data_IF_501083714875
#
_entry.id   IF_501083714875
#
_cell.length_a   1.000
_cell.length_b   1.000
_cell.length_c   1.000
_cell.angle_alpha   90.00
_cell.angle_beta   90.00
_cell.angle_gamma   90.00
#
_symmetry.space_group_name_H-M   'P 1'
#
loop_
_entity.id
_entity.type
_entity.pdbx_description
1 polymer ?
#
# COMPACT_ATOMS: atom_id res chain seq x y z
N UNK A 1 21.88 47.66 5.46
CA UNK A 1 20.51 47.32 5.67
C UNK A 1 20.00 46.00 5.45
N UNK A 2 19.81 45.29 6.72
CA UNK A 2 19.98 44.02 6.60
C UNK A 2 17.58 43.58 6.56
N UNK A 3 16.95 43.58 5.88
CA UNK A 3 15.80 42.59 6.47
C UNK A 3 15.16 42.31 7.51
N UNK A 4 14.84 42.73 8.51
CA UNK A 4 14.69 42.76 9.70
C UNK A 4 12.42 42.63 9.90
N UNK A 5 11.74 42.89 8.82
CA UNK A 5 10.62 42.88 8.84
C UNK A 5 9.96 41.56 7.89
N UNK A 6 10.85 40.61 7.29
CA UNK A 6 10.49 39.72 6.59
C UNK A 6 10.19 38.35 7.79
N UNK A 7 11.24 38.03 8.97
CA UNK A 7 10.30 37.20 9.90
C UNK A 7 9.45 37.08 10.68
N UNK A 8 8.94 38.45 10.83
CA UNK A 8 7.54 38.78 11.48
C UNK A 8 6.37 37.93 10.75
N UNK A 9 6.07 38.58 9.28
CA UNK A 9 5.27 38.50 8.12
C UNK A 9 5.00 36.96 7.58
N UNK A 10 6.49 36.37 7.68
CA UNK A 10 6.22 34.42 7.91
C UNK A 10 5.76 33.74 9.03
N UNK A 11 6.23 34.75 10.14
CA UNK A 11 5.67 33.99 11.02
C UNK A 11 4.35 33.98 11.14
N UNK A 12 4.02 35.67 11.26
CA UNK A 12 1.96 35.40 11.49
C UNK A 12 1.77 34.65 10.06
N UNK A 13 2.09 34.71 9.21
CA UNK A 13 1.25 33.50 7.98
C UNK A 13 1.55 32.13 8.43
N UNK A 14 2.35 31.42 8.79
CA UNK A 14 3.04 30.55 9.49
C UNK A 14 2.09 29.93 10.66
N UNK A 15 1.34 30.75 11.58
CA UNK A 15 0.75 30.72 12.69
C UNK A 15 -0.55 31.06 12.11
N UNK A 16 -1.05 31.79 11.05
CA UNK A 16 -2.43 31.69 10.52
C UNK A 16 -2.81 30.62 9.58
N UNK A 17 -1.62 29.51 9.12
CA UNK A 17 -1.64 28.39 8.28
C UNK A 17 -2.03 27.42 9.33
N UNK A 18 -1.32 27.48 10.14
CA UNK A 18 -1.19 26.36 11.60
C UNK A 18 -3.10 26.59 12.45
N UNK A 19 -3.78 27.47 12.35
CA UNK A 19 -4.35 27.98 13.44
C UNK A 19 -5.50 27.19 12.27
N UNK A 20 -5.80 27.86 10.80
CA UNK A 20 -6.38 27.35 9.74
C UNK A 20 -6.29 25.86 9.53
N UNK A 21 -5.55 25.20 9.84
CA UNK A 21 -5.30 23.77 9.69
C UNK A 21 -5.96 23.21 11.03
N UNK A 22 -5.83 23.58 11.49
CA UNK A 22 -6.01 23.02 13.54
C UNK A 22 -7.46 23.08 13.32
N UNK A 23 -8.45 24.20 12.80
CA UNK A 23 -9.48 24.03 12.93
C UNK A 23 -9.78 23.16 11.29
N UNK A 24 -9.33 22.78 10.55
CA UNK A 24 -10.10 21.97 9.63
C UNK A 24 -9.93 20.48 9.79
N UNK A 25 -8.99 20.18 10.59
CA UNK A 25 -8.37 18.73 10.89
C UNK A 25 -8.57 18.60 12.39
N UNK A 26 -9.85 19.31 13.28
CA UNK A 26 -10.22 19.08 14.42
C UNK A 26 -11.26 17.96 14.77
N UNK A 27 -11.75 17.16 13.35
CA UNK A 27 -12.50 16.19 13.57
C UNK A 27 -11.33 14.89 13.22
N UNK A 28 -10.15 15.16 13.32
CA UNK A 28 -9.61 14.14 13.13
C UNK A 28 -8.77 13.52 14.52
N UNK A 29 -8.71 12.29 14.95
CA UNK A 29 -7.92 11.76 16.45
C UNK A 29 -6.92 10.79 15.78
N UNK A 30 -6.00 11.01 16.76
CA UNK A 30 -4.84 9.80 16.57
C UNK A 30 -5.50 8.49 16.31
N UNK A 31 -6.50 8.42 17.44
CA UNK A 31 -7.28 6.78 17.35
C UNK A 31 -7.75 6.49 15.85
N UNK A 32 -8.10 7.61 14.86
CA UNK A 32 -8.17 7.23 13.87
C UNK A 32 -7.36 6.53 12.53
N UNK A 33 -5.91 6.70 12.71
CA UNK A 33 -5.05 6.34 12.40
C UNK A 33 -4.10 4.86 13.21
N UNK A 34 -4.64 4.70 14.24
CA UNK A 34 -4.16 3.96 15.15
C UNK A 34 -4.91 2.52 15.02
N UNK A 35 -3.97 1.41 14.40
CA UNK A 35 -4.51 0.05 13.89
C UNK A 35 -4.61 -0.76 15.23
N UNK A 36 -3.88 -0.51 16.17
CA UNK A 36 -4.32 -1.25 17.29
C UNK A 36 -3.99 -2.48 17.11
N UNK A 37 -5.32 -3.21 17.67
CA UNK A 37 -4.79 -4.96 17.37
C UNK A 37 -5.10 -5.51 15.86
N UNK A 38 -5.57 -4.85 14.82
CA UNK A 38 -5.43 -4.98 13.58
C UNK A 38 -4.03 -4.83 12.54
N UNK A 39 -3.23 -4.27 13.49
CA UNK A 39 -1.61 -4.82 13.30
C UNK A 39 -1.31 -6.48 13.16
N UNK A 40 -2.44 -7.05 14.65
CA UNK A 40 -1.80 -8.61 14.25
C UNK A 40 -2.45 -9.31 13.06
N UNK A 41 -3.30 -8.84 12.70
CA UNK A 41 -3.75 -9.39 10.96
C UNK A 41 -3.20 -8.98 10.19
N UNK A 42 -2.12 -7.76 10.24
CA UNK A 42 -1.47 -7.24 9.60
C UNK A 42 -0.21 -7.74 9.35
N UNK A 43 -0.19 -8.96 10.21
CA UNK A 43 1.47 -9.94 10.55
C UNK A 43 0.77 -11.16 10.41
N UNK A 44 -0.63 -11.81 10.62
CA UNK A 44 -1.08 -12.95 10.16
C UNK A 44 -1.03 -13.36 9.08
N UNK A 45 -1.66 -12.28 8.33
CA UNK A 45 -2.32 -12.67 7.09
C UNK A 45 -0.95 -12.74 5.70
N UNK A 46 -0.26 -11.34 5.74
CA UNK A 46 1.00 -12.05 4.76
C UNK A 46 1.80 -13.32 5.33
N UNK A 47 1.96 -13.65 6.67
CA UNK A 47 2.56 -14.99 7.28
C UNK A 47 2.14 -16.01 6.59
N UNK A 48 0.91 -16.27 6.19
CA UNK A 48 -0.40 -17.42 6.23
C UNK A 48 -0.48 -17.61 4.45
N UNK A 49 0.35 -16.39 3.76
CA UNK A 49 0.68 -16.47 2.11
C UNK A 49 2.17 -16.88 1.49
N UNK A 50 2.89 -15.98 2.48
CA UNK A 50 4.36 -16.06 2.18
C UNK A 50 5.21 -17.36 2.47
N UNK A 51 4.19 -17.99 3.96
CA UNK A 51 5.25 -19.32 4.14
C UNK A 51 4.97 -20.28 3.20
N UNK A 52 3.72 -20.76 2.95
CA UNK A 52 3.41 -21.35 2.09
C UNK A 52 4.11 -21.37 0.75
N UNK A 53 4.28 -20.08 0.09
CA UNK A 53 4.92 -19.19 -1.13
C UNK A 53 6.71 -19.86 -0.76
N UNK A 54 6.90 -19.24 0.33
CA UNK A 54 8.36 -20.13 0.25
C UNK A 54 8.57 -21.18 0.17
N UNK A 55 7.49 -22.03 1.11
CA UNK A 55 8.16 -23.89 1.05
C UNK A 55 7.98 -23.91 -0.10
N UNK A 56 6.78 -23.53 -1.14
CA UNK A 56 6.94 -24.35 -2.76
C UNK A 56 7.87 -24.17 -3.25
N UNK A 57 8.34 -22.70 -3.49
CA UNK A 57 9.96 -22.26 -4.00
C UNK A 57 11.12 -23.41 -3.58
N UNK A 58 11.32 -23.65 -2.62
CA UNK A 58 12.01 -24.46 -1.84
C UNK A 58 12.05 -26.11 -2.26
N UNK A 59 10.78 -26.34 -2.07
CA UNK A 59 10.60 -27.77 -2.75
C UNK A 59 10.78 -27.88 -4.10
N UNK A 60 10.19 -26.70 -4.87
CA UNK A 60 10.40 -26.94 -6.25
C UNK A 60 11.64 -26.59 -6.82
N UNK A 61 12.62 -26.50 -6.18
CA UNK A 61 14.14 -26.37 -6.47
C UNK A 61 14.40 -27.55 -6.22
N UNK A 62 14.45 -28.07 -5.05
CA UNK A 62 14.86 -29.50 -4.27
C UNK A 62 14.56 -30.07 -5.66
N UNK A 63 13.17 -30.64 -5.78
CA UNK A 63 12.57 -31.04 -6.70
C UNK A 63 13.15 -31.17 -8.05
N UNK A 64 13.40 -29.73 -8.71
CA UNK A 64 14.33 -29.62 -10.17
C UNK A 64 15.25 -30.25 -9.71
N UNK A 65 16.27 -30.10 -8.72
CA UNK A 65 17.78 -31.12 -8.66
C UNK A 65 17.31 -32.87 -9.38
N UNK A 66 16.39 -33.41 -9.23
CA UNK A 66 15.99 -34.72 -9.69
C UNK A 66 14.77 -34.95 -10.63
N UNK A 67 14.43 -34.14 -10.83
CA UNK A 67 13.06 -33.99 -12.09
C UNK A 67 12.65 -32.64 -12.60
N UNK A 68 12.21 -33.48 -13.93
CA UNK A 68 11.67 -32.05 -14.64
C UNK A 68 10.58 -31.31 -14.09
N UNK A 69 10.76 -30.36 -13.37
CA UNK A 69 9.30 -29.30 -12.53
C UNK A 69 9.23 -27.96 -13.52
N UNK A 70 9.28 -27.97 -14.98
CA UNK A 70 9.26 -26.64 -15.74
C UNK A 70 7.91 -26.13 -15.72
N UNK A 71 7.13 -26.65 -15.27
CA UNK A 71 5.47 -26.20 -14.75
C UNK A 71 5.46 -25.46 -13.65
N UNK A 72 6.25 -25.83 -12.66
CA UNK A 72 6.34 -25.51 -11.07
C UNK A 72 7.23 -23.76 -11.52
N UNK A 73 8.34 -24.39 -11.94
CA UNK A 73 9.17 -22.95 -12.08
C UNK A 73 8.06 -22.10 -12.98
N UNK A 74 7.57 -21.90 -14.25
CA UNK A 74 6.85 -21.23 -15.12
C UNK A 74 5.67 -20.21 -14.06
N UNK A 75 4.93 -21.58 -12.88
CA UNK A 75 4.09 -21.06 -12.21
C UNK A 75 4.46 -19.72 -11.19
N UNK A 76 5.74 -20.07 -10.70
CA UNK A 76 6.47 -19.32 -9.75
C UNK A 76 7.05 -17.79 -10.31
N UNK A 77 7.47 -18.00 -11.74
CA UNK A 77 7.91 -16.86 -12.64
C UNK A 77 6.32 -15.79 -12.53
N UNK A 78 5.35 -16.34 -13.20
CA UNK A 78 4.46 -16.12 -13.20
C UNK A 78 3.51 -15.15 -11.92
N UNK A 79 3.83 -16.09 -10.76
CA UNK A 79 3.47 -15.41 -9.59
C UNK A 79 4.40 -14.37 -8.81
N UNK A 80 5.19 -14.26 -9.74
CA UNK A 80 6.02 -13.05 -9.16
C UNK A 80 5.96 -11.42 -9.85
N UNK A 81 4.77 -11.89 -11.35
CA UNK A 81 4.71 -10.49 -12.01
C UNK A 81 3.92 -9.57 -11.63
N UNK A 82 4.59 -8.48 -11.43
CA UNK A 82 3.80 -7.44 -10.51
C UNK A 82 2.31 -7.06 -11.01
N UNK A 83 2.20 -7.25 -11.94
CA UNK A 83 0.74 -6.91 -13.27
C UNK A 83 -0.10 -6.99 -12.50
N UNK A 84 -0.60 -8.33 -11.93
CA UNK A 84 -1.76 -8.62 -11.64
C UNK A 84 -2.24 -7.69 -9.97
N UNK A 85 -1.01 -7.38 -9.53
CA UNK A 85 -0.73 -6.42 -8.05
C UNK A 85 -1.27 -5.04 -8.36
N UNK A 86 -0.35 -4.76 -9.19
CA UNK A 86 -0.94 -3.31 -10.13
C UNK A 86 -2.05 -2.92 -10.03
N UNK A 87 -2.53 -4.30 -10.70
CA UNK A 87 -4.08 -3.37 -11.50
C UNK A 87 -5.20 -3.60 -9.96
N UNK A 88 -5.29 -4.44 -9.27
CA UNK A 88 -5.83 -4.32 -8.16
C UNK A 88 -5.24 -3.21 -6.93
N UNK A 89 -4.13 -3.16 -6.97
CA UNK A 89 -3.40 -1.62 -6.46
C UNK A 89 -4.52 -0.27 -6.82
N UNK A 90 -4.22 -0.42 -8.05
CA UNK A 90 -4.55 1.32 -8.75
C UNK A 90 -6.01 1.36 -8.32
N UNK A 91 -6.73 -0.34 -8.59
CA UNK A 91 -8.29 0.03 -8.90
C UNK A 91 -8.64 0.21 -7.33
N UNK A 92 -8.15 -0.28 -6.63
CA UNK A 92 -8.27 -0.01 -4.83
C UNK A 92 -8.12 1.53 -4.69
N UNK A 93 -7.00 2.18 -5.46
CA UNK A 93 -6.38 3.47 -5.06
C UNK A 93 -7.70 4.36 -5.92
N UNK A 94 -7.96 4.08 -7.18
CA UNK A 94 -9.22 4.75 -7.85
C UNK A 94 -10.47 4.71 -6.68
N UNK A 95 -11.28 3.05 -6.18
CA UNK A 95 -12.00 3.09 -5.19
C UNK A 95 -11.89 4.64 -4.01
N UNK A 96 -10.81 4.24 -3.47
CA UNK A 96 -10.34 5.20 -2.60
C UNK A 96 -10.59 6.88 -2.69
N UNK A 97 -10.52 6.86 -3.76
CA UNK A 97 -10.74 8.63 -4.32
C UNK A 97 -12.10 8.72 -4.27
N UNK A 98 -12.80 7.88 -5.28
CA UNK A 98 -14.15 7.85 -5.11
C UNK A 98 -15.06 8.05 -3.79
N UNK A 99 -14.51 7.36 -2.78
CA UNK A 99 -14.90 7.12 -1.66
C UNK A 99 -14.52 8.31 -0.88
N UNK A 100 -13.53 9.30 -1.15
CA UNK A 100 -12.95 10.25 0.05
C UNK A 100 -14.24 11.34 -0.94
N UNK A 101 -14.29 11.25 -2.39
CA UNK A 101 -15.29 12.34 -2.93
C UNK A 101 -16.94 12.06 -2.42
N UNK A 102 -17.16 10.57 -1.97
CA UNK A 102 -18.68 10.20 -1.32
C UNK A 102 -18.39 9.18 -0.05
N UNK A 103 -18.24 10.25 0.80
CA UNK A 103 -17.19 9.08 2.24
C UNK A 103 -18.94 8.47 2.70
N UNK A 104 -19.87 8.85 3.14
CA UNK A 104 -20.82 8.52 3.40
C UNK A 104 -21.66 6.90 2.57
N UNK A 105 -20.70 6.42 1.28
CA UNK A 105 -21.35 5.27 0.57
C UNK A 105 -20.48 4.13 0.77
N UNK A 106 -21.23 3.10 1.93
CA UNK A 106 -21.13 1.45 2.25
C UNK A 106 -20.54 1.12 1.58
N UNK A 107 -20.88 0.75 0.39
CA UNK A 107 -21.08 -0.29 -1.06
C UNK A 107 -19.63 0.11 -1.05
N UNK A 108 -19.07 1.30 -1.30
CA UNK A 108 -17.77 1.94 -1.76
C UNK A 108 -16.59 1.81 -0.97
N UNK A 109 -17.09 1.63 0.51
CA UNK A 109 -16.45 1.38 1.77
C UNK A 109 -16.10 -0.24 1.28
N UNK A 110 -16.94 -0.71 0.95
CA UNK A 110 -16.67 -2.33 1.06
C UNK A 110 -15.59 -2.82 -0.19
N UNK A 111 -15.98 -2.26 -1.15
CA UNK A 111 -15.42 -2.64 -2.47
C UNK A 111 -13.80 -1.89 -2.16
N UNK A 112 -13.57 -0.66 -2.23
CA UNK A 112 -12.11 -0.28 -1.57
C UNK A 112 -11.37 -0.80 -0.71
N UNK A 113 -12.28 -1.83 0.18
CA UNK A 113 -11.46 -2.45 1.51
C UNK A 113 -11.17 -3.63 0.71
N UNK A 114 -12.11 -4.38 0.10
CA UNK A 114 -11.97 -6.00 -0.25
C UNK A 114 -11.02 -6.06 -1.33
N UNK A 115 -10.92 -4.90 -2.31
CA UNK A 115 -9.96 -4.65 -3.70
C UNK A 115 -8.23 -4.53 -2.66
N UNK A 116 -8.12 -4.07 -2.10
CA UNK A 116 -7.14 -3.45 -1.02
C UNK A 116 -6.74 -4.77 -0.26
N UNK A 117 -7.50 -5.26 0.58
CA UNK A 117 -7.04 -6.49 1.13
C UNK A 117 -6.87 -8.01 0.35
N UNK A 118 -7.37 -8.12 -0.81
CA UNK A 118 -7.15 -8.61 -1.98
C UNK A 118 -5.40 -8.43 -2.45
N UNK A 119 -5.35 -7.17 -2.58
CA UNK A 119 -4.16 -6.72 -3.11
C UNK A 119 -2.91 -7.00 -2.03
N UNK A 120 -3.11 -6.75 -1.15
CA UNK A 120 -2.30 -6.96 -0.19
C UNK A 120 -2.05 -8.57 0.23
N UNK A 121 -2.59 -9.23 0.26
CA UNK A 121 -2.63 -10.99 -0.02
C UNK A 121 -1.96 -11.37 -0.75
N UNK A 122 -2.61 -10.64 -2.15
CA UNK A 122 -1.49 -11.70 -3.53
C UNK A 122 -0.10 -10.60 -3.28
N UNK A 123 0.43 -9.34 -2.89
CA UNK A 123 1.22 -9.14 -2.65
C UNK A 123 2.44 -9.88 -1.19
N UNK A 124 1.48 -10.50 -0.62
CA UNK A 124 2.30 -11.48 0.45
C UNK A 124 2.69 -12.80 -0.42
N UNK A 125 1.65 -13.01 -1.00
CA UNK A 125 2.36 -14.54 -1.80
C UNK A 125 3.35 -13.88 -2.60
N UNK A 126 3.30 -12.95 -3.50
CA UNK A 126 4.61 -12.77 -5.00
C UNK A 126 5.46 -12.29 -3.96
N UNK A 127 5.61 -11.67 -2.71
CA UNK A 127 6.82 -11.31 -1.95
C UNK A 127 7.29 -12.94 -1.04
N UNK A 128 6.16 -13.57 -0.83
CA UNK A 128 6.63 -15.02 -0.38
C UNK A 128 7.62 -16.15 -1.30
N UNK A 129 7.24 -15.64 -2.92
CA UNK A 129 7.81 -16.25 -3.91
C UNK A 129 9.33 -15.84 -3.76
N UNK A 130 9.10 -13.98 -3.92
CA UNK A 130 10.39 -13.50 -3.79
C UNK A 130 11.53 -13.84 -2.96
N UNK A 131 10.79 -13.93 -1.84
CA UNK A 131 11.77 -14.75 -0.66
C UNK A 131 12.81 -15.64 -0.99
N UNK A 132 11.46 -16.85 -1.40
CA UNK A 132 11.86 -18.41 -1.68
C UNK A 132 12.66 -18.43 -2.67
N UNK A 133 13.16 -17.49 -3.90
CA UNK A 133 13.72 -17.50 -4.69
C UNK A 133 15.41 -16.81 -4.30
N UNK A 134 15.21 -16.18 -3.40
CA UNK A 134 16.20 -14.78 -2.94
C UNK A 134 17.02 -15.95 -2.19
N UNK A 135 16.30 -16.70 -0.96
CA UNK A 135 17.10 -17.85 -0.32
C UNK A 135 17.68 -19.05 -1.38
N UNK A 136 17.26 -19.11 -2.11
CA UNK A 136 17.65 -20.73 -2.82
C UNK A 136 18.89 -19.89 -3.96
N UNK A 137 18.86 -18.68 -4.47
CA UNK A 137 19.98 -18.04 -5.09
C UNK A 137 21.06 -17.26 -4.08
N UNK A 138 21.13 -17.06 -2.69
CA UNK A 138 21.40 -16.42 -2.14
C UNK A 138 22.58 -17.79 -1.73
N UNK A 139 22.06 -19.07 -1.60
CA UNK A 139 22.92 -20.13 -0.83
C UNK A 139 23.79 -20.47 -1.65
N UNK A 140 23.48 -20.71 -3.37
CA UNK A 140 24.37 -20.75 -4.15
C UNK A 140 25.44 -19.67 -5.09
N UNK A 141 24.96 -17.85 -4.80
CA UNK A 141 25.59 -17.20 -5.56
C UNK A 141 26.46 -16.28 -3.86
N UNK A 142 27.21 -16.60 -3.95
CA UNK A 142 27.76 -15.66 -2.56
C UNK A 142 27.83 -14.49 -2.88
N UNK A 143 28.11 -13.69 -3.56
CA UNK A 143 28.41 -12.35 -4.17
C UNK A 143 27.51 -11.43 -3.14
N UNK A 144 27.85 -10.82 -2.16
CA UNK A 144 27.36 -9.96 -1.09
C UNK A 144 26.59 -8.59 -1.71
N UNK A 145 26.86 -8.25 -3.12
CA UNK A 145 26.20 -6.73 -3.57
C UNK A 145 24.68 -7.28 -4.33
N UNK A 146 25.10 -8.72 -4.79
CA UNK A 146 23.45 -9.43 -4.73
C UNK A 146 22.36 -9.10 -4.09
N UNK A 147 23.07 -9.97 -3.06
CA UNK A 147 22.62 -9.86 -1.45
C UNK A 147 21.88 -8.73 -0.76
N UNK A 148 22.55 -7.98 -0.94
CA UNK A 148 22.15 -6.34 -0.16
C UNK A 148 21.22 -6.14 -1.51
N UNK A 149 21.57 -5.50 -2.21
CA UNK A 149 20.31 -5.12 -3.54
C UNK A 149 19.48 -5.79 -3.83
N UNK A 150 18.97 -7.24 -3.60
CA UNK A 150 17.97 -7.86 -4.18
C UNK A 150 16.85 -7.56 -2.50
N UNK A 151 17.51 -7.83 -1.59
CA UNK A 151 17.29 -7.72 -0.30
C UNK A 151 16.65 -6.02 0.22
N UNK A 152 17.31 -5.38 -0.41
CA UNK A 152 17.01 -3.81 -0.12
C UNK A 152 15.47 -3.35 -1.11
N UNK A 153 15.54 -4.57 -2.71
CA UNK A 153 13.87 -4.12 -3.28
C UNK A 153 12.92 -5.20 -2.96
N UNK A 154 13.58 -6.21 -2.26
CA UNK A 154 12.46 -7.07 -1.23
C UNK A 154 11.71 -5.92 -0.11
N UNK A 155 12.66 -5.37 0.55
CA UNK A 155 12.23 -4.44 1.79
C UNK A 155 11.50 -3.10 1.38
N UNK A 156 11.41 -2.58 0.00
CA UNK A 156 10.60 -2.01 -0.67
C UNK A 156 9.36 -2.08 -0.84
N UNK A 157 9.38 -3.31 -1.60
CA UNK A 157 7.93 -4.05 -1.98
C UNK A 157 7.38 -4.30 -0.83
N UNK A 158 7.97 -4.77 0.64
CA UNK A 158 7.07 -4.90 1.57
C UNK A 158 6.90 -3.48 2.00
N UNK A 159 7.30 -2.80 2.12
CA UNK A 159 6.85 -1.72 2.72
C UNK A 159 5.27 -1.12 2.01
N UNK A 160 5.48 -1.13 0.36
CA UNK A 160 4.43 -0.44 -0.85
C UNK A 160 3.60 -1.60 -0.55
N UNK A 161 3.33 -2.91 -0.09
CA UNK A 161 2.32 -3.65 0.54
C UNK A 161 1.84 -3.38 1.41
N UNK A 162 2.81 -3.21 2.40
CA UNK A 162 1.97 -2.61 3.82
C UNK A 162 1.24 -1.12 3.86
N UNK A 163 1.49 -0.11 3.12
CA UNK A 163 1.07 0.73 2.79
C UNK A 163 -0.29 0.57 2.39
N UNK A 164 -0.37 -0.27 1.20
CA UNK A 164 -1.37 -1.04 0.64
C UNK A 164 -2.37 -1.10 1.87
N UNK A 165 -2.35 -2.17 2.68
CA UNK A 165 -3.04 -2.53 4.30
C UNK A 165 -3.52 -1.69 4.59
N UNK A 166 -2.36 -0.46 5.06
CA UNK A 166 -2.66 0.60 5.93
C UNK A 166 -3.65 1.51 5.08
N UNK A 167 -4.17 1.53 4.32
CA UNK A 167 -5.19 2.41 3.29
C UNK A 167 -5.91 1.55 3.60
N UNK A 168 -6.52 0.77 3.60
CA UNK A 168 -7.16 -0.64 3.21
C UNK A 168 -8.05 -0.63 5.23
N UNK A 169 -7.26 -0.18 5.73
CA UNK A 169 -7.61 -0.39 7.21
C UNK A 169 -8.03 1.14 7.27
N UNK A 170 -7.77 2.72 6.69
CA UNK A 170 -8.40 3.40 6.91
C UNK A 170 -9.91 3.94 6.30
N UNK A 171 -10.08 2.81 5.21
CA UNK A 171 -11.02 2.70 4.63
C UNK A 171 -11.97 1.56 5.25
N UNK A 172 -11.82 1.07 6.08
CA UNK A 172 -12.39 -0.28 6.55
C UNK A 172 -13.95 -0.01 6.75
N UNK A 173 -15.13 -0.67 6.26
CA UNK A 173 -16.50 -0.39 6.19
C UNK A 173 -16.77 -0.60 7.87
N UNK A 174 -16.09 -1.24 8.85
CA UNK A 174 -16.53 -1.50 9.99
C UNK A 174 -16.54 -0.14 10.78
N UNK A 175 -15.28 0.77 10.37
CA UNK A 175 -15.32 2.24 10.82
C UNK A 175 -15.68 2.81 10.38
N UNK A 176 -16.43 2.54 9.49
CA UNK A 176 -17.64 3.93 8.49
C UNK A 176 -18.26 5.23 9.56
N UNK A 177 -18.46 4.89 10.50
CA UNK A 177 -18.80 5.46 11.61
C UNK A 177 -18.21 6.13 12.55
N UNK A 178 -17.19 5.97 12.61
CA UNK A 178 -16.32 5.85 14.10
C UNK A 178 -14.62 6.36 13.63
N UNK A 179 -14.27 5.89 12.80
CA UNK A 179 -12.78 5.86 12.27
C UNK A 179 -12.28 7.46 11.47
N UNK A 180 -11.12 7.15 10.66
CA UNK A 180 -11.08 8.08 9.51
C UNK A 180 -12.32 8.25 8.26
N UNK A 181 -12.93 7.34 7.80
CA UNK A 181 -13.79 8.05 7.40
C UNK A 181 -14.87 8.58 7.55
N UNK A 182 -14.99 8.54 8.98
CA UNK A 182 -16.42 9.41 9.31
C UNK A 182 -15.46 10.82 9.56
N UNK A 183 -14.80 10.92 9.66
CA UNK A 183 -13.88 12.13 10.07
C UNK A 183 -13.28 13.54 8.52
N UNK A 184 -12.93 12.32 7.73
CA UNK A 184 -13.50 12.35 6.34
C UNK A 184 -15.13 13.37 5.70
N UNK A 185 -15.80 12.51 6.37
CA UNK A 185 -17.13 13.07 6.32
C UNK A 185 -17.56 14.27 6.56
N UNK A 186 -16.90 14.72 7.50
CA UNK A 186 -16.96 15.82 8.28
C UNK A 186 -15.85 17.36 7.55
N UNK A 187 -15.14 17.20 6.97
CA UNK A 187 -14.25 18.18 5.92
C UNK A 187 -15.13 19.12 5.59
N UNK A 188 -15.07 20.13 5.04
CA UNK A 188 -15.71 20.82 3.75
C UNK A 188 -15.06 19.97 2.59
N UNK A 189 -16.43 20.27 1.30
CA UNK A 189 -16.34 19.09 0.06
C UNK A 189 -15.04 20.09 -0.53
N UNK A 190 -14.81 21.72 -0.41
CA UNK A 190 -14.05 22.30 -0.82
C UNK A 190 -12.54 21.64 -0.55
N UNK A 191 -11.71 20.71 0.30
CA UNK A 191 -10.75 20.08 0.46
C UNK A 191 -10.52 18.53 0.04
N UNK A 192 -12.16 17.76 0.35
CA UNK A 192 -12.49 16.59 -0.21
C UNK A 192 -12.04 16.12 -1.96
N UNK A 193 -12.89 16.87 -2.68
CA UNK A 193 -13.10 16.91 -3.73
C UNK A 193 -11.81 17.51 -4.45
N UNK A 194 -10.56 18.33 -4.58
CA UNK A 194 -9.21 18.51 -4.97
C UNK A 194 -8.48 16.99 -4.45
N UNK A 195 -8.31 17.06 -3.20
CA UNK A 195 -7.60 15.42 -2.77
C UNK A 195 -8.26 14.32 -3.68
N UNK A 196 -9.11 13.54 -3.47
CA UNK A 196 -10.22 12.75 -4.36
C UNK A 196 -9.81 12.79 -5.95
N UNK A 197 -9.71 14.25 -6.38
CA UNK A 197 -9.14 14.66 -7.83
C UNK A 197 -8.03 14.31 -8.36
N UNK A 198 -7.16 14.63 -7.35
CA UNK A 198 -5.18 14.41 -7.45
C UNK A 198 -5.00 12.51 -7.25
N UNK A 199 -5.85 11.87 -6.31
CA UNK A 199 -5.55 10.73 -6.08
C UNK A 199 -6.15 9.92 -7.50
N UNK A 200 -7.27 10.26 -8.07
CA UNK A 200 -8.01 9.92 -9.19
C UNK A 200 -6.46 10.03 -10.65
N UNK A 201 -6.28 11.29 -10.33
CA UNK A 201 -5.09 11.83 -11.35
C UNK A 201 -3.93 11.23 -11.60
N UNK A 202 -3.18 11.30 -10.13
CA UNK A 202 -1.97 10.05 -10.41
C UNK A 202 -2.46 8.69 -10.68
N UNK A 203 -3.81 7.96 -10.15
CA UNK A 203 -4.29 6.64 -10.60
C UNK A 203 -4.25 6.55 -12.04
N UNK A 204 -4.72 7.36 -12.69
CA UNK A 204 -5.30 7.67 -14.49
C UNK A 204 -3.49 7.37 -15.02
N UNK A 205 -2.83 8.85 -14.56
CA UNK A 205 -1.37 8.50 -15.30
C UNK A 205 -0.30 7.56 -14.83
N UNK A 206 -0.56 6.95 -13.57
CA UNK A 206 -0.07 5.69 -13.54
C UNK A 206 -0.41 4.80 -14.34
N UNK A 207 -1.77 4.39 -14.78
CA UNK A 207 -2.14 3.24 -16.09
C UNK A 207 -1.91 3.94 -17.27
N UNK A 208 -1.68 5.38 -17.51
CA UNK A 208 -1.14 5.64 -18.78
C UNK A 208 0.48 5.54 -19.02
N UNK A 209 1.02 5.77 -18.09
CA UNK A 209 2.76 5.49 -18.05
C UNK A 209 2.59 3.87 -18.50
N UNK A 210 1.80 3.00 -17.68
CA UNK A 210 2.16 1.60 -17.62
C UNK A 210 1.12 1.24 -19.01
N UNK A 211 0.29 1.94 -19.85
CA UNK A 211 0.01 1.15 -21.29
C UNK A 211 1.25 2.04 -22.34
N UNK A 212 2.01 2.48 -22.05
CA UNK A 212 2.99 2.85 -23.34
C UNK A 212 2.79 3.75 -23.64
N UNK A 213 1.37 5.27 -23.56
CA UNK A 213 1.39 5.66 -24.50
C UNK A 213 1.69 7.83 -23.20
#
# INVERSE_FOLDING_TARGET
MQNTTAKPVLRALLNRIRNWLKHHTRAFRRSDFWPGRMLWQAAIVPAAWALPAIAGVIVTDWLGSHRSVKYLETAIQEGIGPHIWNVFAILGVMLVGLLIAAPRQRWLAVAAHQVLQNTYSLGALTLGLLLGEWICLSASQHTPVFVMVAGSMIAFAFCLNLIVWYVAFLVSPARLNTGFMYSVAQLAPQFRLPLAALILAVALNSIYVYLGK
#
